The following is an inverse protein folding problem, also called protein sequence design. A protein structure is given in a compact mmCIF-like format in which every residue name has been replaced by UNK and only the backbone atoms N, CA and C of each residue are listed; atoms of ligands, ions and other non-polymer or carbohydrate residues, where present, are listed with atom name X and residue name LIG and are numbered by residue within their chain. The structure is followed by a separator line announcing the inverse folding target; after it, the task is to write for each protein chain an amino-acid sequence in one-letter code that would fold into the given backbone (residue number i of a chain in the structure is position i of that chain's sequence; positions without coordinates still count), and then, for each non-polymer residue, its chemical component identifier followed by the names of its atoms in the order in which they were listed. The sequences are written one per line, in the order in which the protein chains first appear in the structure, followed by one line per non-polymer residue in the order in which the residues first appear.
data_IF_546259850192
#
_entry.id   IF_546259850192
#
_cell.length_a   1.000
_cell.length_b   1.000
_cell.length_c   1.000
_cell.angle_alpha   90.00
_cell.angle_beta   90.00
_cell.angle_gamma   90.00
#
_symmetry.space_group_name_H-M   'P 1'
#
loop_
_entity.id
_entity.type
_entity.pdbx_description
1 polymer ?
#
# COMPACT_ATOMS: atom_id res chain seq x y z
N UNK A 1 -13.23 5.46 8.13
CA UNK A 1 -13.02 4.27 7.88
C UNK A 1 -12.62 3.39 8.39
N UNK A 2 -13.45 2.62 9.03
CA UNK A 2 -13.18 1.37 10.49
C UNK A 2 -12.48 0.42 9.78
N UNK A 3 -11.25 0.46 10.09
CA UNK A 3 -10.79 -1.21 9.98
C UNK A 3 -11.33 -2.15 11.00
N UNK A 4 -10.90 -3.47 10.77
CA UNK A 4 -11.30 -4.06 11.90
C UNK A 4 -10.16 -4.26 13.35
N UNK A 5 -10.20 -4.80 14.25
CA UNK A 5 -9.19 -5.20 15.06
C UNK A 5 -7.94 -6.06 15.00
N UNK A 6 -7.94 -6.75 13.53
CA UNK A 6 -7.19 -7.60 13.04
C UNK A 6 -5.69 -6.52 12.37
N UNK A 7 -6.55 -5.17 11.81
CA UNK A 7 -5.31 -4.35 11.67
C UNK A 7 -4.61 -3.78 12.55
N UNK A 8 -3.35 -4.17 12.16
CA UNK A 8 -1.96 -3.37 12.96
C UNK A 8 -0.88 -3.30 12.14
N UNK A 9 -1.00 -1.81 11.73
CA UNK A 9 0.02 -1.36 10.65
C UNK A 9 1.29 -1.53 11.96
N UNK A 10 2.75 -1.62 10.99
CA UNK A 10 3.95 -1.47 11.77
C UNK A 10 4.90 -0.66 10.61
N UNK A 11 4.69 -0.18 10.75
CA UNK A 11 5.58 0.90 9.02
C UNK A 11 6.81 1.31 9.89
N UNK A 12 7.31 0.26 10.18
CA UNK A 12 9.27 0.20 10.32
C UNK A 12 9.92 0.81 9.36
N UNK A 13 9.73 0.22 8.52
CA UNK A 13 10.63 1.14 7.03
C UNK A 13 11.13 1.90 7.10
N UNK A 14 10.39 3.64 7.35
CA UNK A 14 10.45 4.62 7.24
C UNK A 14 12.16 5.14 8.01
N UNK A 15 11.90 4.07 9.09
CA UNK A 15 12.94 4.24 10.67
C UNK A 15 14.43 4.28 9.90
N UNK A 16 14.45 3.66 8.78
CA UNK A 16 15.72 3.25 7.64
C UNK A 16 16.76 4.32 7.62
N UNK A 17 15.87 5.40 7.09
CA UNK A 17 16.27 6.95 6.39
C UNK A 17 16.12 6.67 5.02
N UNK A 18 16.63 7.71 4.65
CA UNK A 18 16.45 8.13 3.29
C UNK A 18 17.62 7.36 2.55
N UNK A 19 18.49 6.85 2.81
CA UNK A 19 19.39 6.08 2.21
C UNK A 19 18.52 4.40 1.56
N UNK A 20 17.75 4.00 2.02
CA UNK A 20 17.04 3.08 1.61
C UNK A 20 15.75 3.03 0.44
N UNK A 21 15.16 4.09 0.59
CA UNK A 21 13.98 4.74 -0.24
C UNK A 21 13.89 6.31 -0.62
N UNK A 22 12.87 6.64 -1.69
CA UNK A 22 12.83 7.97 -1.51
C UNK A 22 11.30 8.23 -1.03
N UNK A 23 11.00 9.44 -0.84
CA UNK A 23 9.41 9.47 -0.33
C UNK A 23 8.67 10.00 -1.92
N UNK A 24 8.00 9.04 -2.25
CA UNK A 24 7.17 9.59 -3.68
C UNK A 24 5.42 9.94 -3.59
N UNK A 25 4.86 10.33 -4.61
CA UNK A 25 3.41 10.17 -5.09
C UNK A 25 3.15 9.34 -5.85
N UNK A 26 1.97 9.12 -5.80
CA UNK A 26 1.57 8.04 -6.91
C UNK A 26 0.84 8.71 -8.25
N UNK A 27 1.05 8.30 -9.55
CA UNK A 27 0.54 8.87 -10.71
C UNK A 27 -0.63 8.70 -10.53
N UNK A 28 -1.03 10.24 -10.85
CA UNK A 28 -2.95 10.22 -11.36
C UNK A 28 -3.12 9.91 -12.52
N UNK A 29 -3.74 8.25 -12.50
CA UNK A 29 -4.02 8.16 -13.64
C UNK A 29 -5.60 8.38 -13.68
N UNK A 30 -6.28 8.93 -15.08
CA UNK A 30 -7.69 9.10 -15.34
C UNK A 30 -8.67 8.47 -14.95
N UNK A 31 -8.72 7.16 -14.55
CA UNK A 31 -9.44 5.56 -14.36
C UNK A 31 -8.83 4.48 -13.08
N UNK A 32 -9.71 4.50 -12.50
CA UNK A 32 -9.44 3.28 -11.03
C UNK A 32 -10.56 2.24 -11.27
N UNK A 33 -10.09 1.47 -12.10
CA UNK A 33 -11.43 -0.11 -11.98
C UNK A 33 -11.35 -1.16 -11.26
N UNK A 34 -12.29 -1.40 -10.28
CA UNK A 34 -12.05 -2.55 -9.27
C UNK A 34 -12.26 -3.57 -10.24
N UNK A 35 -10.91 -4.40 -10.31
CA UNK A 35 -11.99 -5.78 -10.93
C UNK A 35 -11.52 -7.07 -10.04
N UNK A 36 -11.30 -7.15 -8.90
CA UNK A 36 -11.10 -8.21 -8.12
C UNK A 36 -10.42 -7.50 -6.56
N UNK A 37 -10.80 -8.16 -6.01
CA UNK A 37 -10.98 -7.71 -4.44
C UNK A 37 -10.85 -9.53 -3.33
N UNK A 38 -9.51 -9.18 -3.20
CA UNK A 38 -9.57 -10.79 -2.20
C UNK A 38 -10.26 -10.61 -0.85
N UNK A 39 -11.62 -10.97 -0.36
CA UNK A 39 -12.32 -10.42 0.26
C UNK A 39 -11.56 -11.50 1.58
N UNK A 40 -11.37 -12.91 1.12
CA UNK A 40 -10.15 -13.88 2.11
C UNK A 40 -9.22 -13.24 2.68
N UNK A 41 -8.44 -12.54 1.93
CA UNK A 41 -7.41 -11.78 2.53
C UNK A 41 -7.53 -10.58 3.43
N UNK A 42 -8.13 -9.59 3.00
CA UNK A 42 -8.71 -8.65 3.76
C UNK A 42 -8.98 -8.46 4.72
N UNK A 43 -9.85 -9.98 4.63
CA UNK A 43 -10.19 -9.89 5.96
C UNK A 43 -9.14 -10.92 7.09
N UNK A 44 -8.25 -11.34 6.62
CA UNK A 44 -7.04 -11.75 7.50
C UNK A 44 -6.38 -10.67 8.08
N UNK A 45 -6.44 -9.75 7.43
CA UNK A 45 -5.38 -8.49 7.73
C UNK A 45 -6.22 -7.32 8.14
N UNK A 46 -7.60 -7.40 8.54
CA UNK A 46 -8.44 -6.42 8.73
C UNK A 46 -8.64 -5.41 8.24
N UNK A 47 -8.62 -5.52 6.63
CA UNK A 47 -9.49 -4.28 6.02
C UNK A 47 -10.66 -5.25 4.62
N UNK A 48 -11.15 -6.28 5.94
CA UNK A 48 -12.48 -6.48 5.19
C UNK A 48 -14.00 -5.49 5.26
N UNK A 49 -13.78 -4.51 5.65
CA UNK A 49 -14.51 -3.78 6.03
C UNK A 49 -14.81 -2.32 5.23
N UNK A 50 -13.55 -2.71 4.74
CA UNK A 50 -13.70 -1.19 3.50
C UNK A 50 -14.57 -1.58 2.38
N UNK A 51 -15.40 -0.50 2.34
CA UNK A 51 -16.16 0.00 0.96
C UNK A 51 -14.90 -0.36 -0.46
N UNK A 52 -15.58 -0.45 -1.42
CA UNK A 52 -15.15 -0.44 -2.69
C UNK A 52 -14.32 0.85 -3.03
N UNK A 53 -14.99 2.10 -2.77
CA UNK A 53 -14.61 3.13 -3.10
C UNK A 53 -13.31 3.53 -2.11
N UNK A 54 -13.53 3.17 -0.81
CA UNK A 54 -12.17 3.11 0.25
C UNK A 54 -11.08 2.47 -0.21
N UNK A 55 -11.40 1.39 -0.92
CA UNK A 55 -10.38 -0.04 -1.33
C UNK A 55 -9.62 0.83 -2.74
N UNK A 56 -10.63 1.54 -3.58
CA UNK A 56 -9.87 2.07 -4.78
C UNK A 56 -9.00 3.34 -4.31
N UNK A 57 -9.20 4.28 -3.42
CA UNK A 57 -8.47 5.06 -2.57
C UNK A 57 -6.98 4.59 -2.27
N UNK A 58 -7.01 3.58 -1.26
CA UNK A 58 -6.04 3.12 -0.68
C UNK A 58 -5.28 2.08 -1.65
N UNK A 59 -5.39 1.20 -2.40
CA UNK A 59 -4.75 0.40 -2.94
C UNK A 59 -4.89 0.50 -4.73
N UNK A 60 -5.71 1.71 -5.12
CA UNK A 60 -5.26 2.22 -6.76
C UNK A 60 -5.05 3.64 -6.79
N UNK A 61 -4.95 4.43 -5.33
CA UNK A 61 -4.65 5.70 -5.93
C UNK A 61 -3.40 5.74 -4.59
N UNK A 62 -2.95 4.91 -3.72
CA UNK A 62 -1.69 4.68 -2.79
C UNK A 62 -1.83 5.56 -1.58
N UNK A 63 -3.22 6.48 -1.35
CA UNK A 63 -3.48 6.82 0.18
C UNK A 63 -3.30 6.06 1.15
N UNK A 64 -2.26 6.29 1.84
CA UNK A 64 -2.36 5.82 3.40
C UNK A 64 -3.29 5.08 3.97
N UNK A 65 -2.95 4.28 4.27
CA UNK A 65 -4.19 3.72 5.37
C UNK A 65 -3.72 4.13 6.61
N UNK A 66 -4.98 4.17 7.61
CA UNK A 66 -4.77 4.46 8.93
C UNK A 66 -3.38 3.94 9.97
N UNK A 67 -2.54 4.83 10.06
CA UNK A 67 -1.38 4.65 10.92
C UNK A 67 -0.51 4.30 10.29
N UNK A 68 -0.24 4.14 8.73
CA UNK A 68 0.26 4.16 7.73
C UNK A 68 0.70 5.36 7.27
N UNK A 69 2.75 5.76 7.12
CA UNK A 69 2.95 7.14 6.52
C UNK A 69 2.62 6.90 4.47
N UNK A 70 3.25 7.75 3.71
CA UNK A 70 2.97 8.41 2.52
C UNK A 70 3.75 7.20 1.92
N UNK A 71 3.56 6.91 0.39
CA UNK A 71 4.34 5.80 -0.44
C UNK A 71 5.81 6.27 -0.63
N UNK A 72 6.37 5.12 -0.06
CA UNK A 72 7.81 5.23 -0.39
C UNK A 72 8.10 3.79 -1.81
N UNK A 73 8.89 4.70 -2.75
CA UNK A 73 9.73 4.05 -3.43
C UNK A 73 11.44 3.54 -3.04
N UNK A 74 11.14 1.94 -3.13
CA UNK A 74 12.20 1.01 -2.14
C UNK A 74 13.82 1.38 -2.77
N UNK A 75 14.77 1.47 -2.82
CA UNK A 75 16.05 1.30 -3.60
C UNK A 75 16.26 -0.27 -3.24
N UNK A 76 16.76 -1.08 -4.74
CA UNK A 76 17.06 -2.28 -4.50
C UNK A 76 18.20 -2.48 -5.58
N UNK A 77 19.11 -3.25 -5.95
CA UNK A 77 19.39 -3.64 -6.78
C UNK A 77 19.66 -5.25 -7.28
N UNK A 78 20.27 -5.89 -8.31
CA UNK A 78 20.45 -7.31 -8.95
C UNK A 78 20.58 -7.40 -9.89
N UNK A 79 21.20 -8.81 -9.81
CA UNK A 79 21.57 -9.20 -11.92
C UNK A 79 20.25 -9.98 -12.19
N UNK A 80 20.94 -9.23 -13.33
CA UNK A 80 20.11 -9.40 -14.37
C UNK A 80 20.18 -9.43 -15.92
N UNK A 81 20.06 -11.32 -16.61
CA UNK A 81 21.10 -11.71 -17.68
C UNK A 81 22.04 -11.74 -17.64
N UNK A 82 22.90 -12.16 -16.51
CA UNK A 82 24.39 -12.40 -16.48
C UNK A 82 25.04 -12.65 -17.65
N UNK A 83 26.25 -12.35 -17.97
CA UNK A 83 26.83 -12.43 -19.30
C UNK A 83 26.70 -13.86 -19.29
#
# INVERSE_FOLDING_TARGET
MPTSPAYRPEPHFFDLGEEYGDAVQAADFPRTILRYRNDRAAASVGLETLSDAEWIAHFGRFQPLPGQPGPIAMRYHGHQFRT
#
